data_IF_095909103163
#
_entry.id   IF_095909103163
#
_cell.length_a   1.000
_cell.length_b   1.000
_cell.length_c   1.000
_cell.angle_alpha   90.00
_cell.angle_beta   90.00
_cell.angle_gamma   90.00
#
_symmetry.space_group_name_H-M   'P 1'
#
loop_
_entity.id
_entity.type
_entity.pdbx_description
1 polymer ?
#
# COMPACT_ATOMS: atom_id res chain seq x y z
N UNK A 1 6.88 -2.94 11.18
CA UNK A 1 6.39 -4.36 9.71
C UNK A 1 6.32 -2.75 8.67
N UNK A 2 6.53 -3.58 7.62
CA UNK A 2 6.15 -3.17 5.99
C UNK A 2 4.98 -3.49 5.30
N UNK A 3 4.05 -2.98 4.96
CA UNK A 3 2.57 -3.13 4.13
C UNK A 3 3.15 -3.04 3.07
N UNK A 4 2.78 -3.40 1.59
CA UNK A 4 2.78 -3.60 0.57
C UNK A 4 1.07 -3.51 0.57
N UNK A 5 0.82 -2.45 0.02
CA UNK A 5 -0.92 -2.19 -0.24
C UNK A 5 -1.12 -2.27 -1.73
N UNK A 6 -2.10 -2.59 -2.51
CA UNK A 6 -1.98 -2.85 -3.90
C UNK A 6 -3.95 -2.61 -3.66
N UNK A 7 -4.22 -1.40 -4.16
CA UNK A 7 -5.10 -0.80 -4.75
C UNK A 7 -5.74 0.13 -5.66
N UNK A 8 -6.27 -0.43 -6.60
CA UNK A 8 -6.79 0.97 -7.26
C UNK A 8 -7.51 2.36 -7.16
N UNK A 9 -8.01 2.32 -5.98
CA UNK A 9 -8.74 3.20 -5.71
C UNK A 9 -8.27 4.09 -4.86
N UNK A 10 -8.58 5.46 -5.61
CA UNK A 10 -7.22 6.55 -4.58
C UNK A 10 -7.86 7.09 -3.56
N UNK A 11 -9.47 7.06 -3.38
CA UNK A 11 -9.91 7.47 -1.89
C UNK A 11 -9.85 6.51 -0.94
N UNK A 12 -10.26 4.98 -1.44
CA UNK A 12 -9.80 3.73 -0.46
C UNK A 12 -8.47 4.15 -0.23
N UNK A 13 -7.16 3.95 -1.12
CA UNK A 13 -5.88 4.11 -0.81
C UNK A 13 -5.30 4.38 0.56
N UNK A 14 -6.23 5.91 0.20
CA UNK A 14 -5.86 7.22 1.38
C UNK A 14 -6.41 6.76 2.55
N UNK A 15 -7.66 6.00 2.48
CA UNK A 15 -8.19 5.95 3.60
C UNK A 15 -7.40 4.83 4.30
N UNK A 16 -7.20 3.94 3.80
CA UNK A 16 -5.97 2.61 4.23
C UNK A 16 -4.57 2.85 4.80
N UNK A 17 -3.94 3.69 3.71
CA UNK A 17 -2.80 4.32 4.18
C UNK A 17 -2.70 5.01 5.58
N UNK A 18 -3.53 6.09 5.89
CA UNK A 18 -3.68 6.78 7.48
C UNK A 18 -4.32 5.79 8.26
N UNK A 19 -4.98 4.77 7.55
CA UNK A 19 -5.21 3.71 9.24
C UNK A 19 -4.50 2.76 9.29
N UNK A 20 -3.46 2.04 8.62
CA UNK A 20 -1.96 1.56 8.68
C UNK A 20 -0.93 2.31 9.07
N UNK A 21 -0.42 3.28 8.82
CA UNK A 21 0.03 4.95 9.79
C UNK A 21 -0.16 4.80 10.89
N UNK A 22 -1.45 5.15 11.22
CA UNK A 22 -2.02 5.31 12.61
C UNK A 22 -1.38 4.23 13.88
N UNK A 23 -1.64 2.41 13.03
CA UNK A 23 -0.94 1.53 13.21
C UNK A 23 0.13 1.17 13.55
N UNK A 24 0.88 2.31 12.91
CA UNK A 24 2.83 1.85 13.23
C UNK A 24 3.34 1.52 11.77
N UNK A 25 2.47 1.07 11.04
CA UNK A 25 2.84 0.40 9.95
C UNK A 25 3.56 1.59 8.61
N UNK A 26 4.14 0.77 8.08
CA UNK A 26 5.46 1.52 6.55
C UNK A 26 4.10 1.34 5.83
N UNK A 27 3.55 1.53 4.90
CA UNK A 27 3.07 1.58 3.83
C UNK A 27 3.49 1.83 2.50
N UNK A 28 3.70 0.99 1.56
CA UNK A 28 4.01 1.38 -0.07
C UNK A 28 3.14 0.69 -0.69
N UNK A 29 2.11 1.77 -1.85
CA UNK A 29 1.80 1.42 -2.30
C UNK A 29 1.55 1.19 -3.50
N UNK A 30 1.19 0.42 -3.98
CA UNK A 30 0.68 -0.05 -5.84
C UNK A 30 -0.59 0.35 -6.38
N UNK A 31 -1.20 0.96 -7.18
CA UNK A 31 -2.39 1.72 -7.50
C UNK A 31 -2.97 0.32 -8.79
N UNK A 32 -1.46 -1.19 -9.32
CA UNK A 32 -2.07 -1.92 -9.88
C UNK A 32 -1.01 -2.84 -9.56
N UNK A 33 -1.25 -3.88 -10.31
CA UNK A 33 -0.66 -5.59 -10.23
C UNK A 33 0.96 -5.76 -10.44
N UNK A 34 0.55 -5.03 -11.40
CA UNK A 34 2.70 -4.86 -12.03
C UNK A 34 3.37 -3.88 -11.29
N UNK A 35 3.06 -2.61 -10.67
CA UNK A 35 3.85 -1.62 -9.53
C UNK A 35 3.81 -2.74 -8.74
N UNK A 36 3.06 -3.51 -7.69
CA UNK A 36 2.96 -4.37 -6.95
C UNK A 36 4.01 -5.40 -7.03
N UNK A 37 3.94 -5.91 -8.43
CA UNK A 37 4.77 -7.30 -8.33
C UNK A 37 6.50 -6.95 -8.13
N UNK A 38 6.44 -5.88 -8.86
CA UNK A 38 8.49 -5.11 -9.08
C UNK A 38 8.26 -4.63 -7.25
N UNK A 39 7.42 -4.53 -6.50
CA UNK A 39 7.60 -3.77 -5.14
C UNK A 39 7.73 -4.89 -3.90
N UNK A 40 6.93 -6.12 -4.60
CA UNK A 40 7.14 -7.06 -3.58
C UNK A 40 8.44 -8.11 -4.07
N UNK A 41 9.06 -7.88 -5.21
CA UNK A 41 10.17 -9.00 -5.30
C UNK A 41 11.47 -8.71 -4.56
N UNK A 42 11.87 -7.70 -3.46
CA UNK A 42 12.97 -7.15 -3.57
C UNK A 42 12.87 -7.56 -1.64
#
# INVERSE_FOLDING_TARGET
>A
MRVLLVEDDADLSRQLKAALGDAGYAVDHAPDGEEAHYLGEN
#
